data_IF_174957822489
#
_entry.id   IF_174957822489
#
_cell.length_a   1.000
_cell.length_b   1.000
_cell.length_c   1.000
_cell.angle_alpha   90.00
_cell.angle_beta   90.00
_cell.angle_gamma   90.00
#
_symmetry.space_group_name_H-M   'P 1'
#
loop_
_entity.id
_entity.type
_entity.pdbx_description
1 polymer ?
#
# COMPACT_ATOMS: atom_id res chain seq x y z
N UNK A 1 -2.39 -28.06 -4.85
CA UNK A 1 -3.37 -26.45 -4.72
C UNK A 1 -2.35 -24.87 -5.50
N UNK A 2 -2.13 -24.53 -6.20
CA UNK A 2 -1.58 -23.54 -5.99
C UNK A 2 -1.00 -23.00 -5.07
N UNK A 3 -0.43 -22.85 -3.94
CA UNK A 3 -0.50 -21.71 -2.77
C UNK A 3 -0.62 -20.35 -3.74
N UNK A 4 -1.66 -19.18 -3.32
CA UNK A 4 -1.50 -18.13 -3.86
C UNK A 4 -0.42 -17.78 -3.26
N UNK A 5 0.10 -17.19 -4.12
CA UNK A 5 1.22 -16.43 -4.21
C UNK A 5 0.73 -15.02 -3.18
N UNK A 6 1.44 -14.45 -2.37
CA UNK A 6 1.34 -13.33 -1.54
C UNK A 6 1.19 -12.32 -2.43
N UNK A 7 -0.01 -10.92 -2.28
CA UNK A 7 -0.30 -9.88 -3.04
C UNK A 7 0.59 -8.82 -2.49
N UNK A 8 0.46 -7.97 -3.41
CA UNK A 8 1.72 -6.98 -3.63
C UNK A 8 0.63 -5.68 -3.95
N UNK A 9 0.73 -4.91 -2.94
CA UNK A 9 0.26 -3.40 -2.49
C UNK A 9 0.90 -2.48 -2.80
N UNK A 10 0.26 -1.01 -3.76
CA UNK A 10 0.61 -0.01 -4.24
C UNK A 10 0.33 1.40 -3.46
N UNK A 11 1.49 2.40 -3.04
CA UNK A 11 1.06 3.51 -2.37
C UNK A 11 1.38 4.60 -3.03
N UNK A 12 1.03 5.00 -4.08
CA UNK A 12 1.76 5.90 -4.70
C UNK A 12 1.12 7.33 -5.40
N UNK A 13 1.47 8.34 -6.36
CA UNK A 13 0.48 8.82 -6.97
C UNK A 13 0.07 8.23 -7.95
N UNK A 14 -1.10 9.42 -8.16
CA UNK A 14 -2.04 8.85 -9.72
C UNK A 14 -0.70 8.08 -10.42
N UNK A 15 -0.02 9.10 -11.10
CA UNK A 15 1.27 7.67 -11.94
C UNK A 15 1.63 6.59 -11.76
N UNK A 16 2.21 6.63 -10.67
CA UNK A 16 2.78 5.38 -9.86
C UNK A 16 2.00 4.41 -10.01
N UNK A 17 0.60 4.52 -8.82
CA UNK A 17 -0.28 3.73 -9.15
C UNK A 17 -1.46 3.27 -10.30
N UNK A 18 -1.42 4.15 -11.42
CA UNK A 18 -1.94 3.68 -12.94
C UNK A 18 -0.78 2.98 -13.60
N UNK A 19 0.81 3.30 -13.45
CA UNK A 19 1.60 3.03 -13.95
C UNK A 19 1.64 0.87 -13.55
N UNK A 20 1.35 0.78 -12.05
CA UNK A 20 1.63 -0.55 -11.82
C UNK A 20 -0.02 -1.29 -12.11
N UNK A 21 -1.10 -0.81 -12.22
CA UNK A 21 -2.32 -1.15 -12.17
C UNK A 21 -2.53 -1.44 -14.05
N UNK A 22 -1.42 -1.04 -14.89
CA UNK A 22 -1.00 -1.60 -16.14
C UNK A 22 -0.06 -2.51 -16.17
N UNK A 23 0.61 -2.75 -15.45
CA UNK A 23 1.55 -3.53 -15.15
C UNK A 23 0.88 -5.19 -14.43
N UNK A 24 -0.84 -4.58 -13.99
CA UNK A 24 -1.22 -6.44 -13.50
C UNK A 24 -0.86 -6.17 -12.27
N UNK A 25 -0.79 -5.14 -11.50
CA UNK A 25 -0.29 -4.92 -9.93
C UNK A 25 -1.73 -4.15 -9.65
N UNK A 26 -2.14 -4.61 -8.41
CA UNK A 26 -3.16 -3.62 -7.81
C UNK A 26 -4.89 -4.19 -8.02
N UNK A 27 -5.36 -5.36 -7.85
CA UNK A 27 -6.32 -5.65 -8.05
C UNK A 27 -7.92 -5.23 -6.56
N UNK A 28 -8.76 -5.34 -7.33
CA UNK A 28 -9.99 -5.54 -6.30
C UNK A 28 -9.94 -6.89 -5.83
N UNK A 29 -9.23 -6.42 -4.20
CA UNK A 29 -9.66 -8.08 -3.75
C UNK A 29 -11.24 -8.76 -3.81
N UNK A 30 -11.37 -10.02 -3.03
CA UNK A 30 -12.75 -10.50 -3.07
C UNK A 30 -13.58 -9.80 -2.06
N UNK A 31 -13.28 -8.64 -1.17
CA UNK A 31 -14.43 -7.86 -0.53
C UNK A 31 -13.96 -6.40 -1.06
N UNK A 32 -13.53 -6.24 -2.22
CA UNK A 32 -13.87 -5.38 -2.74
C UNK A 32 -13.00 -4.04 -2.27
N UNK A 33 -12.13 -4.62 -1.39
CA UNK A 33 -10.99 -3.40 -1.01
C UNK A 33 -9.96 -3.19 -2.17
N UNK A 34 -9.81 -1.97 -2.43
CA UNK A 34 -8.66 -1.95 -3.30
C UNK A 34 -7.32 -2.21 -2.41
N UNK A 35 -6.30 -2.69 -3.40
CA UNK A 35 -5.36 -3.82 -3.18
C UNK A 35 -3.57 -1.92 -3.65
N UNK A 36 -4.31 -0.55 -3.04
CA UNK A 36 -3.05 0.29 -3.78
C UNK A 36 -4.47 1.65 -3.29
N UNK A 37 -3.41 2.40 -2.75
CA UNK A 37 -3.94 4.10 -2.51
C UNK A 37 -3.11 4.73 -3.06
N UNK A 38 -4.05 5.91 -3.53
CA UNK A 38 -3.63 6.67 -4.55
C UNK A 38 -3.48 8.18 -3.44
N UNK A 39 -2.56 9.06 -3.34
CA UNK A 39 -2.03 9.60 -2.09
C UNK A 39 -2.11 10.88 -3.17
N UNK A 40 -3.30 11.80 -3.12
CA UNK A 40 -3.31 13.04 -3.68
C UNK A 40 -2.71 14.24 -2.59
N UNK A 41 -2.93 15.60 -3.09
CA UNK A 41 -2.32 16.50 -2.32
C UNK A 41 -3.39 16.94 -1.18
N UNK A 42 -4.33 16.51 -1.11
CA UNK A 42 -5.41 16.92 0.06
C UNK A 42 -5.50 15.56 1.00
N UNK A 43 -4.84 14.15 0.50
CA UNK A 43 -5.00 13.19 1.14
C UNK A 43 -4.20 13.34 2.75
N UNK A 44 -4.68 12.99 3.77
CA UNK A 44 -4.36 13.60 4.86
C UNK A 44 -3.68 12.34 5.50
N UNK A 45 -2.10 12.90 6.20
CA UNK A 45 -1.11 12.09 6.70
C UNK A 45 -1.85 10.65 8.07
N UNK A 46 -3.06 11.08 8.56
CA UNK A 46 -3.53 10.05 8.88
C UNK A 46 -4.45 9.24 8.29
N UNK A 47 -4.55 8.93 6.81
CA UNK A 47 -5.46 8.66 6.18
C UNK A 47 -4.46 7.41 5.43
N UNK A 48 -2.78 7.82 5.40
CA UNK A 48 -1.98 7.62 5.10
C UNK A 48 -1.46 6.30 5.52
N UNK A 49 -1.50 6.91 6.99
CA UNK A 49 -0.78 5.95 8.19
C UNK A 49 -2.02 5.43 8.63
N UNK A 50 -3.35 5.20 8.34
CA UNK A 50 -4.54 4.25 8.88
C UNK A 50 -4.12 3.28 8.18
N UNK A 51 -3.92 3.73 6.32
CA UNK A 51 -4.30 2.74 5.53
C UNK A 51 -2.72 1.78 5.59
N UNK A 52 -1.94 2.66 5.69
CA UNK A 52 -0.41 1.70 5.42
C UNK A 52 -0.34 0.29 6.86
N UNK A 53 -1.30 0.84 8.26
CA UNK A 53 -1.41 0.02 9.13
C UNK A 53 -2.40 -0.93 8.59
N UNK A 54 -3.27 -0.79 8.47
CA UNK A 54 -4.15 -1.63 7.32
C UNK A 54 -3.87 -2.52 7.21
N UNK A 55 -3.25 -2.26 6.01
CA UNK A 55 -1.95 -3.24 4.81
C UNK A 55 -1.02 -4.51 6.16
N UNK A 56 -0.36 -3.69 6.79
CA UNK A 56 0.36 -4.06 7.66
C UNK A 56 -0.01 -5.27 8.42
N UNK A 57 -1.88 -5.02 8.95
CA UNK A 57 -2.18 -6.37 9.60
C UNK A 57 -3.06 -7.56 8.52
N UNK A 58 -2.69 -7.43 6.86
CA UNK A 58 -2.87 -7.82 6.56
C UNK A 58 -2.24 -9.23 5.97
N UNK A 59 -2.48 -10.65 6.11
CA UNK A 59 -1.85 -11.77 6.48
C UNK A 59 -1.24 -11.93 4.92
N UNK A 60 -2.24 -12.15 3.74
CA UNK A 60 -2.02 -12.13 2.40
C UNK A 60 -1.22 -11.39 2.26
N UNK A 61 -0.61 -10.20 2.30
CA UNK A 61 -0.14 -9.24 1.52
C UNK A 61 1.52 -9.35 2.32
N UNK A 62 1.95 -9.40 0.98
CA UNK A 62 3.83 -10.01 1.30
C UNK A 62 4.73 -8.72 0.88
N UNK A 63 4.33 -7.90 0.10
CA UNK A 63 5.11 -6.64 -0.64
C UNK A 63 4.41 -5.31 -0.61
N UNK A 64 4.66 -4.20 0.34
CA UNK A 64 4.21 -3.23 0.23
C UNK A 64 5.10 -1.99 -0.92
N UNK A 65 4.78 -1.79 -1.97
CA UNK A 65 5.35 -0.61 -2.65
C UNK A 65 5.05 1.00 -2.04
N UNK A 66 5.61 1.53 -2.28
CA UNK A 66 5.53 2.95 -1.86
C UNK A 66 6.45 4.05 -2.31
N UNK A 67 5.77 5.40 -2.80
CA UNK A 67 6.65 6.61 -3.50
C UNK A 67 7.95 6.92 -2.19
N UNK A 68 8.87 7.14 -2.07
CA UNK A 68 10.01 7.80 -1.02
C UNK A 68 9.28 8.72 -1.03
N UNK A 69 8.54 9.92 -1.35
CA UNK A 69 8.03 10.78 -0.79
C UNK A 69 7.00 10.50 0.43
N UNK A 70 6.17 9.68 0.02
CA UNK A 70 4.66 9.62 1.17
C UNK A 70 5.50 9.16 2.39
N UNK A 71 6.74 8.18 1.58
CA UNK A 71 7.15 7.09 2.97
C UNK A 71 7.50 8.39 4.05
N UNK A 72 8.06 9.05 3.40
CA UNK A 72 8.94 10.18 4.20
C UNK A 72 8.08 11.30 5.08
N UNK A 73 6.84 11.06 4.32
CA UNK A 73 5.32 11.93 5.09
C UNK A 73 5.23 11.12 6.09
N UNK A 74 5.19 9.79 5.79
CA UNK A 74 4.24 8.79 7.25
C UNK A 74 5.28 8.50 7.98
N UNK A 75 6.67 8.43 8.61
CA UNK A 75 7.60 8.21 8.87
C UNK A 75 7.75 7.76 10.36
N UNK A 76 6.88 8.26 11.37
CA UNK A 76 6.37 7.81 12.31
C UNK A 76 5.93 6.64 12.25
N UNK A 77 4.92 6.43 11.54
CA UNK A 77 4.59 4.90 11.40
C UNK A 77 5.36 3.48 11.24
N UNK A 78 6.38 4.04 9.78
CA UNK A 78 7.89 2.91 9.58
C UNK A 78 8.55 2.98 10.87
N UNK A 79 8.82 3.91 11.44
CA UNK A 79 9.76 3.71 12.38
C UNK A 79 9.26 2.65 13.69
N UNK A 80 8.12 2.95 13.80
CA UNK A 80 7.11 1.91 14.92
C UNK A 80 7.55 0.55 14.43
N UNK A 81 7.67 -0.18 13.65
CA UNK A 81 7.54 -1.28 12.91
C UNK A 81 9.47 -1.81 12.89
N UNK A 82 9.81 -0.79 12.89
CA UNK A 82 11.66 -0.83 13.24
C UNK A 82 11.95 -1.79 14.45
N UNK A 83 12.22 -2.89 14.53
CA UNK A 83 12.66 -4.01 15.51
C UNK A 83 11.87 -4.56 15.98
N UNK A 84 11.08 -5.70 16.00
CA UNK A 84 10.86 -7.33 16.60
C UNK A 84 11.39 -8.39 15.64
#
# INVERSE_FOLDING_TARGET
MAERGKLIVVMGDEDTVTGFLLGGIGELNKNRHPDFLVVEKDTTINETEDTFRWFLNQEDIGIILINQYIAERARGVFMAHDLR
#
